data_IF_067021253592
#
_entry.id   IF_067021253592
#
_cell.length_a   1.000
_cell.length_b   1.000
_cell.length_c   1.000
_cell.angle_alpha   90.00
_cell.angle_beta   90.00
_cell.angle_gamma   90.00
#
_symmetry.space_group_name_H-M   'P 1'
#
loop_
_entity.id
_entity.type
_entity.pdbx_description
1 polymer ?
#
# COMPACT_ATOMS: atom_id res chain seq x y z
N UNK A 1 -27.43 -31.69 65.45
CA UNK A 1 -26.64 -31.93 63.97
C UNK A 1 -25.46 -31.13 64.71
N UNK A 2 -24.13 -32.39 64.45
CA UNK A 2 -23.03 -31.65 64.39
C UNK A 2 -22.19 -30.85 63.58
N UNK A 3 -21.94 -29.89 63.50
CA UNK A 3 -21.11 -29.09 62.06
C UNK A 3 -19.67 -28.59 62.84
N UNK A 4 -19.00 -29.45 61.99
CA UNK A 4 -17.81 -28.85 62.21
C UNK A 4 -16.67 -27.84 60.66
N UNK A 5 -16.27 -26.82 61.00
CA UNK A 5 -16.05 -26.37 59.93
C UNK A 5 -14.02 -26.59 59.68
N UNK A 6 -13.37 -26.99 58.65
CA UNK A 6 -12.64 -27.84 58.24
C UNK A 6 -11.67 -26.72 57.26
N UNK A 7 -10.93 -26.47 57.42
CA UNK A 7 -9.74 -25.34 56.77
C UNK A 7 -9.04 -26.40 55.91
N UNK A 8 -8.85 -26.71 54.53
CA UNK A 8 -8.12 -26.45 53.60
C UNK A 8 -6.47 -25.98 53.34
N UNK A 9 -5.25 -26.82 54.58
CA UNK A 9 -4.44 -26.01 54.05
C UNK A 9 -3.89 -26.07 52.31
N UNK A 10 -2.26 -25.99 52.36
CA UNK A 10 -2.11 -25.92 50.64
C UNK A 10 -1.97 -27.42 50.32
N UNK A 11 -2.82 -28.45 51.02
CA UNK A 11 -2.84 -29.79 50.14
C UNK A 11 -4.37 -29.85 49.64
N UNK A 12 -3.87 -30.28 48.14
CA UNK A 12 -5.05 -30.44 47.44
C UNK A 12 -6.39 -31.51 47.83
N UNK A 13 -5.62 -32.23 48.73
CA UNK A 13 -6.84 -33.36 49.28
C UNK A 13 -6.36 -33.26 50.28
N UNK A 14 -7.24 -33.63 51.56
CA UNK A 14 -7.51 -34.53 52.96
C UNK A 14 -8.16 -35.02 53.17
N UNK A 15 -8.25 -36.34 54.00
CA UNK A 15 -8.60 -37.53 54.37
C UNK A 15 -9.58 -37.18 56.00
N UNK A 16 -10.78 -36.96 55.87
CA UNK A 16 -11.46 -36.82 57.42
C UNK A 16 -11.91 -38.44 58.26
N UNK A 17 -11.22 -39.12 59.23
CA UNK A 17 -11.55 -39.90 59.23
C UNK A 17 -12.60 -40.38 60.62
N UNK A 18 -14.14 -40.89 60.48
CA UNK A 18 -15.02 -39.99 61.50
C UNK A 18 -15.45 -41.88 62.04
N UNK A 19 -15.57 -41.80 63.53
CA UNK A 19 -16.15 -43.32 64.13
C UNK A 19 -17.32 -42.91 64.55
N UNK A 20 -17.97 -43.43 64.64
CA UNK A 20 -19.55 -43.46 65.15
C UNK A 20 -19.70 -44.74 65.46
N UNK A 21 -20.20 -44.52 67.14
CA UNK A 21 -19.89 -45.53 68.05
C UNK A 21 -21.70 -45.40 68.58
N UNK A 22 -21.62 -46.87 68.68
CA UNK A 22 -23.25 -46.67 69.20
C UNK A 22 -23.09 -47.25 70.74
N UNK A 23 -24.95 -46.82 71.46
CA UNK A 23 -24.74 -46.98 72.61
C UNK A 23 -24.44 -48.06 73.39
N UNK A 24 -24.13 -49.16 72.57
CA UNK A 24 -23.47 -50.59 72.63
C UNK A 24 -22.09 -50.15 72.19
N UNK A 25 -20.86 -50.37 72.67
CA UNK A 25 -19.60 -49.96 72.50
C UNK A 25 -18.78 -51.32 71.38
N UNK A 26 -19.95 -52.38 71.27
CA UNK A 26 -19.70 -53.49 70.34
C UNK A 26 -19.60 -52.81 68.79
N UNK A 27 -20.80 -52.05 68.44
CA UNK A 27 -20.99 -51.32 67.55
C UNK A 27 -20.69 -50.05 66.90
N UNK A 28 -19.04 -49.93 66.13
CA UNK A 28 -18.80 -48.56 65.68
C UNK A 28 -18.60 -49.06 64.46
N UNK A 29 -18.74 -47.84 63.38
CA UNK A 29 -18.60 -47.99 62.13
C UNK A 29 -17.44 -46.95 62.14
N UNK A 30 -16.74 -46.82 61.02
CA UNK A 30 -15.62 -45.63 60.51
C UNK A 30 -15.74 -45.57 59.40
N UNK A 31 -15.86 -43.80 59.33
CA UNK A 31 -15.99 -43.57 57.70
C UNK A 31 -14.71 -42.78 56.94
N UNK A 32 -14.35 -42.58 55.88
CA UNK A 32 -13.06 -42.20 55.49
C UNK A 32 -13.95 -40.82 54.14
N UNK A 33 -13.85 -39.67 54.65
CA UNK A 33 -14.43 -38.49 53.77
C UNK A 33 -13.23 -38.29 52.93
N UNK A 34 -13.19 -37.94 52.12
CA UNK A 34 -11.76 -37.26 50.80
C UNK A 34 -12.67 -36.52 50.45
N UNK A 35 -11.99 -35.03 51.13
CA UNK A 35 -12.40 -33.71 50.17
C UNK A 35 -11.21 -33.73 49.21
N UNK A 36 -11.39 -33.24 48.28
CA UNK A 36 -10.94 -32.72 46.99
C UNK A 36 -11.15 -31.48 46.32
N UNK A 37 -9.52 -30.73 46.83
CA UNK A 37 -9.67 -29.57 45.98
C UNK A 37 -9.60 -29.68 44.34
N UNK A 38 -10.47 -29.59 43.87
CA UNK A 38 -10.11 -29.26 42.09
C UNK A 38 -9.88 -27.71 41.62
N UNK A 39 -8.67 -27.97 40.85
CA UNK A 39 -8.53 -26.25 40.60
C UNK A 39 -8.99 -26.24 38.97
N UNK A 40 -9.31 -25.08 38.63
CA UNK A 40 -10.13 -24.44 37.25
C UNK A 40 -9.35 -24.93 36.44
N UNK A 41 -9.61 -25.01 35.40
CA UNK A 41 -9.02 -25.37 34.07
C UNK A 41 -9.44 -24.23 33.05
N UNK A 42 -9.67 -23.07 32.84
CA UNK A 42 -10.01 -22.48 32.27
C UNK A 42 -8.97 -21.20 32.41
N UNK A 43 -8.71 -21.53 31.06
CA UNK A 43 -7.64 -20.63 30.38
C UNK A 43 -8.03 -19.26 29.38
N UNK A 44 -9.31 -18.94 29.70
CA UNK A 44 -9.91 -17.82 28.29
C UNK A 44 -9.78 -16.74 28.90
N UNK A 45 -9.52 -15.41 28.32
CA UNK A 45 -9.71 -14.26 28.31
C UNK A 45 -11.33 -13.86 28.41
N UNK A 46 -11.62 -12.79 29.60
CA UNK A 46 -13.05 -12.33 29.70
C UNK A 46 -12.66 -11.18 28.65
N UNK A 47 -11.94 -10.16 29.01
CA UNK A 47 -11.18 -9.38 27.93
C UNK A 47 -9.94 -9.27 27.04
N UNK A 48 -9.91 -8.64 26.39
CA UNK A 48 -9.08 -8.15 25.42
C UNK A 48 -8.51 -6.69 25.33
N UNK A 49 -8.30 -5.54 25.37
CA UNK A 49 -8.29 -4.84 25.64
C UNK A 49 -6.70 -3.75 25.09
N UNK A 50 -6.95 -2.69 23.89
CA UNK A 50 -6.08 -2.37 23.58
C UNK A 50 -5.99 -0.73 23.70
N UNK A 51 -5.19 0.13 24.21
CA UNK A 51 -5.09 1.49 24.93
C UNK A 51 -6.73 2.08 25.35
N UNK A 52 -7.23 0.63 26.59
CA UNK A 52 -8.04 0.83 27.00
C UNK A 52 -9.53 0.18 26.35
N UNK A 53 -9.62 0.49 25.29
CA UNK A 53 -10.84 0.16 24.19
C UNK A 53 -10.71 -1.48 23.83
N UNK A 54 -12.06 -2.30 24.12
CA UNK A 54 -11.49 -3.86 24.08
C UNK A 54 -11.78 -3.95 22.83
N UNK A 55 -10.94 -5.21 22.31
CA UNK A 55 -10.51 -5.32 20.70
C UNK A 55 -11.20 -5.53 19.57
N UNK A 56 -11.50 -5.42 18.67
CA UNK A 56 -12.81 -5.31 17.96
C UNK A 56 -13.05 -6.74 17.39
N UNK A 57 -14.14 -7.15 17.39
CA UNK A 57 -14.68 -8.39 17.32
C UNK A 57 -14.42 -9.16 18.20
N UNK A 58 -13.95 -9.34 20.16
CA UNK A 58 -13.60 -9.81 21.03
C UNK A 58 -14.07 -11.24 21.23
N UNK A 59 -13.63 -12.42 21.06
CA UNK A 59 -14.32 -13.24 21.66
C UNK A 59 -13.68 -14.22 22.13
N UNK A 60 -13.69 -14.96 23.47
CA UNK A 60 -12.65 -15.71 23.99
C UNK A 60 -12.50 -17.04 23.41
N UNK A 61 -12.93 -17.79 22.69
CA UNK A 61 -12.21 -18.94 21.93
C UNK A 61 -11.86 -18.36 20.71
N UNK A 62 -11.05 -17.10 20.17
CA UNK A 62 -10.52 -16.26 19.06
C UNK A 62 -9.30 -15.96 19.69
N UNK A 63 -8.19 -16.71 19.02
CA UNK A 63 -6.69 -16.61 19.66
C UNK A 63 -5.90 -15.65 18.88
N UNK A 64 -6.47 -14.99 17.57
CA UNK A 64 -5.80 -14.21 16.63
C UNK A 64 -6.30 -12.90 16.14
N UNK A 65 -5.93 -12.09 16.42
CA UNK A 65 -6.56 -10.66 16.00
C UNK A 65 -5.36 -9.82 15.74
N UNK A 66 -5.98 -8.83 14.46
CA UNK A 66 -5.06 -8.12 14.02
C UNK A 66 -5.55 -6.75 13.65
N UNK A 67 -4.47 -5.69 14.75
CA UNK A 67 -4.74 -4.32 14.16
C UNK A 67 -3.67 -4.17 13.14
N UNK A 68 -4.72 -3.33 12.56
CA UNK A 68 -4.59 -2.48 10.99
C UNK A 68 -4.36 -1.65 11.25
N UNK A 69 -3.38 -0.46 10.77
CA UNK A 69 -3.20 0.86 10.77
C UNK A 69 -2.80 1.31 9.03
N UNK A 70 -3.17 2.70 9.06
CA UNK A 70 -2.97 3.42 8.03
C UNK A 70 -1.95 3.33 7.29
N UNK A 71 -2.07 3.69 5.85
CA UNK A 71 -0.57 3.63 4.98
C UNK A 71 0.26 5.26 5.14
N UNK A 72 1.11 4.96 5.65
CA UNK A 72 1.94 6.08 6.40
C UNK A 72 1.98 6.51 7.81
N UNK A 73 1.42 5.36 8.74
CA UNK A 73 1.16 5.66 10.29
C UNK A 73 3.48 5.31 10.11
N UNK A 74 3.29 6.02 11.28
CA UNK A 74 4.74 5.66 11.81
C UNK A 74 4.90 4.41 13.10
N UNK A 75 6.16 3.69 12.75
CA UNK A 75 6.58 2.54 13.61
C UNK A 75 5.83 2.79 14.81
N UNK A 76 6.33 4.06 15.20
CA UNK A 76 6.24 4.91 16.82
C UNK A 76 4.52 5.53 17.08
N UNK A 77 3.71 4.72 16.27
CA UNK A 77 2.47 5.53 16.90
C UNK A 77 1.76 3.91 16.97
N UNK A 78 2.29 2.69 16.70
CA UNK A 78 1.76 1.39 16.81
C UNK A 78 1.48 1.27 18.36
N UNK A 79 1.17 -0.05 18.94
CA UNK A 79 0.85 -0.36 20.32
C UNK A 79 2.08 -0.62 20.72
N UNK A 80 2.13 -0.33 22.23
CA UNK A 80 3.03 -1.19 22.55
C UNK A 80 2.81 -1.43 23.58
N UNK A 81 3.35 -2.62 24.39
CA UNK A 81 3.11 -3.39 25.99
C UNK A 81 2.46 -3.53 26.79
N UNK A 82 2.87 -1.67 26.67
CA UNK A 82 1.74 -0.70 27.74
C UNK A 82 0.16 -0.79 27.33
N UNK A 83 0.27 -0.69 26.03
CA UNK A 83 -1.01 -0.41 25.95
C UNK A 83 -1.98 -1.86 26.05
N UNK A 84 -1.34 -2.72 26.00
CA UNK A 84 -2.71 -3.54 26.36
C UNK A 84 -2.79 -4.38 27.36
N UNK A 85 -4.09 -4.69 27.54
CA UNK A 85 -4.98 -5.31 29.14
C UNK A 85 -5.70 -6.20 28.48
N UNK A 86 -5.31 -7.38 29.26
CA UNK A 86 -6.07 -8.98 29.05
C UNK A 86 -6.86 -9.23 30.76
N UNK A 87 -7.61 -9.77 30.69
CA UNK A 87 -8.61 -9.75 31.97
C UNK A 87 -8.79 -11.21 31.49
N UNK A 88 -8.19 -12.08 32.70
CA UNK A 88 -9.03 -13.64 32.24
C UNK A 88 -10.06 -13.67 32.76
N UNK A 89 -11.15 -14.49 32.33
CA UNK A 89 -12.39 -15.12 32.99
C UNK A 89 -12.28 -15.82 34.42
N UNK A 90 -11.62 -16.60 34.27
CA UNK A 90 -11.09 -16.89 36.45
C UNK A 90 -10.18 -15.86 36.91
N UNK A 91 -10.72 -15.21 37.94
CA UNK A 91 -9.28 -14.63 38.60
C UNK A 91 -8.06 -15.51 39.41
N UNK A 92 -8.11 -16.60 39.17
CA UNK A 92 -6.99 -17.11 39.46
C UNK A 92 -5.97 -17.68 38.32
N UNK A 93 -6.42 -17.60 37.67
CA UNK A 93 -5.71 -17.87 35.97
C UNK A 93 -4.75 -16.92 36.17
N UNK A 94 -3.14 -16.79 35.34
CA UNK A 94 -2.42 -16.43 35.35
C UNK A 94 -2.47 -15.81 34.27
N UNK A 95 -2.43 -14.38 33.74
CA UNK A 95 -1.66 -13.42 32.49
C UNK A 95 -0.34 -13.16 32.31
N UNK A 96 0.22 -13.18 31.15
CA UNK A 96 1.66 -12.92 31.07
C UNK A 96 1.57 -12.29 29.38
N UNK A 97 1.63 -11.21 29.66
CA UNK A 97 2.16 -10.13 28.24
C UNK A 97 3.44 -10.44 27.72
N UNK A 98 3.66 -10.99 26.62
CA UNK A 98 4.73 -10.76 26.11
C UNK A 98 4.80 -9.88 24.33
N UNK A 99 6.07 -9.64 24.00
CA UNK A 99 6.19 -8.92 22.80
C UNK A 99 7.42 -9.55 22.46
N UNK A 100 6.89 -9.79 20.36
CA UNK A 100 8.27 -10.42 19.68
C UNK A 100 8.21 -9.35 18.54
N UNK A 101 8.83 -8.42 18.53
CA UNK A 101 9.18 -7.20 17.37
C UNK A 101 8.00 -6.26 17.55
N UNK A 102 6.64 -6.17 16.80
CA UNK A 102 5.86 -5.20 17.00
C UNK A 102 4.48 -6.09 17.49
N UNK A 103 4.60 -7.41 17.16
CA UNK A 103 3.30 -8.31 17.59
C UNK A 103 3.09 -9.03 19.58
N UNK A 104 2.32 -8.91 19.90
CA UNK A 104 1.71 -9.61 21.22
C UNK A 104 1.61 -10.91 21.54
N UNK A 105 2.03 -11.84 22.36
CA UNK A 105 1.37 -13.16 22.47
C UNK A 105 1.24 -12.85 24.36
N UNK A 106 -0.48 -13.29 24.70
CA UNK A 106 -0.81 -13.31 25.85
C UNK A 106 -1.35 -14.54 26.51
N UNK A 107 0.04 -15.09 26.80
CA UNK A 107 -0.20 -16.74 27.41
C UNK A 107 -1.50 -16.74 28.80
N UNK A 108 -2.30 -17.32 28.92
CA UNK A 108 -3.40 -17.54 30.09
C UNK A 108 -3.09 -18.87 30.29
N UNK A 109 -2.60 -19.14 31.51
CA UNK A 109 -2.37 -20.30 32.42
C UNK A 109 -3.33 -20.13 33.32
N UNK A 110 -4.22 -21.46 33.41
CA UNK A 110 -5.46 -21.76 33.96
C UNK A 110 -4.76 -22.08 35.46
N UNK A 111 -5.94 -22.30 36.87
CA UNK A 111 -5.16 -22.65 38.20
C UNK A 111 -4.77 -23.39 38.28
N UNK A 112 -5.00 -24.58 37.68
CA UNK A 112 -4.60 -26.43 37.57
C UNK A 112 -3.13 -26.49 37.29
N UNK A 113 -2.42 -25.13 36.64
CA UNK A 113 -0.97 -25.33 35.99
C UNK A 113 -0.99 -26.19 34.83
N UNK A 114 -1.97 -26.68 34.67
CA UNK A 114 -1.87 -28.01 33.00
C UNK A 114 -2.55 -27.68 31.97
N UNK A 115 -3.45 -26.56 32.07
CA UNK A 115 -4.35 -25.88 30.81
C UNK A 115 -3.70 -24.06 30.29
N UNK A 116 -3.57 -23.99 29.20
CA UNK A 116 -2.60 -22.68 29.28
C UNK A 116 -3.35 -22.55 27.59
N UNK A 117 -3.31 -21.32 26.99
CA UNK A 117 -3.90 -20.81 26.03
C UNK A 117 -3.38 -19.55 25.68
N UNK A 118 -2.94 -18.90 24.52
CA UNK A 118 -2.29 -18.28 23.85
C UNK A 118 -3.13 -17.12 23.11
N UNK A 119 -3.01 -16.10 23.16
CA UNK A 119 -3.79 -15.05 22.22
C UNK A 119 -2.81 -14.54 21.59
N UNK A 120 -2.72 -14.03 20.59
CA UNK A 120 -2.02 -13.00 19.47
C UNK A 120 -2.55 -12.16 18.80
N UNK A 121 -1.87 -11.30 19.10
CA UNK A 121 -2.68 -9.99 18.63
C UNK A 121 -1.17 -9.44 17.43
N UNK A 122 -1.54 -9.37 16.38
CA UNK A 122 -0.38 -9.16 15.02
C UNK A 122 -0.86 -7.19 14.82
N UNK A 123 0.17 -6.52 14.35
CA UNK A 123 -0.13 -5.22 14.07
C UNK A 123 0.37 -5.30 12.48
N UNK A 124 -0.38 -4.74 11.67
CA UNK A 124 0.00 -4.59 10.56
C UNK A 124 -0.42 -3.01 9.83
N UNK A 125 0.66 -2.31 9.68
CA UNK A 125 0.60 -1.18 8.85
C UNK A 125 0.59 -1.34 6.90
N UNK A 126 -0.73 -0.94 6.47
CA UNK A 126 -1.16 -1.42 4.83
C UNK A 126 -0.07 -0.37 4.40
N UNK A 127 0.21 -0.74 3.27
CA UNK A 127 0.95 -0.62 2.14
C UNK A 127 0.54 0.05 1.15
N UNK A 128 1.20 0.89 0.51
CA UNK A 128 0.75 1.84 -0.34
C UNK A 128 0.49 1.23 -2.26
N UNK A 129 -0.38 0.71 -2.74
CA UNK A 129 -0.88 0.28 -4.25
C UNK A 129 -0.47 1.16 -4.88
N UNK A 130 0.12 2.61 -4.83
CA UNK A 130 0.04 3.66 -5.94
C UNK A 130 1.25 3.82 -6.59
N UNK A 131 1.07 3.08 -7.84
CA UNK A 131 2.36 2.57 -8.97
C UNK A 131 2.01 3.98 -9.87
N UNK A 132 1.74 4.98 -9.51
CA UNK A 132 1.61 6.36 -10.24
C UNK A 132 2.74 7.31 -10.29
N UNK A 133 3.23 8.01 -11.75
CA UNK A 133 4.26 9.18 -11.97
C UNK A 133 3.54 10.19 -11.76
N UNK A 134 3.86 10.98 -10.27
CA UNK A 134 3.84 12.27 -10.60
C UNK A 134 4.18 13.32 -12.14
N UNK A 135 5.47 13.27 -12.83
CA UNK A 135 5.45 13.44 -13.61
C UNK A 135 6.70 12.38 -14.54
N UNK A 136 7.38 13.10 -15.37
CA UNK A 136 7.96 12.81 -16.56
C UNK A 136 8.54 14.02 -17.15
N UNK A 137 10.47 14.27 -17.01
CA UNK A 137 11.11 15.16 -17.72
C UNK A 137 11.89 14.33 -18.88
N UNK A 138 11.99 15.12 -19.68
CA UNK A 138 13.03 14.83 -20.89
C UNK A 138 13.41 16.06 -20.92
N UNK A 139 14.96 16.15 -20.73
CA UNK A 139 16.17 16.75 -20.52
C UNK A 139 15.61 18.48 -20.03
N UNK A 140 15.59 17.97 -18.57
CA UNK A 140 14.89 18.48 -17.49
C UNK A 140 13.75 19.22 -17.65
N UNK A 141 13.22 18.92 -18.99
CA UNK A 141 11.79 19.84 -19.29
C UNK A 141 10.51 18.53 -18.93
N UNK A 142 9.85 19.32 -18.00
CA UNK A 142 8.50 18.31 -18.02
C UNK A 142 7.84 18.22 -19.04
N UNK A 143 7.12 16.95 -19.56
CA UNK A 143 5.96 16.61 -20.27
C UNK A 143 4.57 17.39 -20.11
N UNK A 144 4.74 18.52 -20.82
CA UNK A 144 3.52 19.07 -20.96
C UNK A 144 2.07 17.80 -21.38
N UNK A 145 1.03 18.13 -20.67
CA UNK A 145 -0.11 17.32 -20.43
C UNK A 145 0.02 15.94 -19.76
N UNK A 146 1.27 16.01 -19.27
CA UNK A 146 1.40 14.87 -18.74
C UNK A 146 -0.23 13.93 -17.69
N UNK A 147 -0.26 12.94 -17.73
CA UNK A 147 -1.14 12.27 -17.17
C UNK A 147 -0.91 11.20 -16.36
N UNK A 148 -1.00 10.64 -15.08
CA UNK A 148 -0.40 9.51 -14.65
C UNK A 148 -1.36 8.38 -15.46
N UNK A 149 -1.86 8.62 -15.09
CA UNK A 149 -3.17 7.26 -16.47
C UNK A 149 -2.99 7.07 -17.70
N UNK A 150 -2.09 7.51 -18.46
CA UNK A 150 -1.56 7.83 -19.70
C UNK A 150 -0.48 7.08 -19.90
N UNK A 151 -0.24 5.95 -20.17
CA UNK A 151 0.89 4.84 -20.42
C UNK A 151 1.33 4.95 -21.34
N UNK A 152 1.34 5.49 -22.14
CA UNK A 152 2.18 5.64 -23.63
C UNK A 152 2.22 7.12 -24.21
N UNK A 153 3.41 7.26 -24.44
CA UNK A 153 3.65 8.57 -25.21
C UNK A 153 4.96 8.38 -26.23
N UNK A 154 4.54 9.30 -26.95
CA UNK A 154 5.49 9.06 -28.11
C UNK A 154 6.45 10.20 -28.79
N UNK A 155 7.45 10.69 -28.41
CA UNK A 155 8.52 11.83 -28.83
C UNK A 155 9.42 11.35 -29.83
N UNK A 156 9.75 12.78 -30.52
CA UNK A 156 10.90 12.89 -31.77
C UNK A 156 11.96 13.54 -31.52
N UNK A 157 13.04 12.75 -31.39
CA UNK A 157 14.43 12.81 -31.01
C UNK A 157 15.44 13.11 -32.54
N UNK A 158 16.05 14.54 -32.47
CA UNK A 158 17.04 14.39 -33.23
C UNK A 158 18.32 13.96 -33.27
N UNK A 159 18.93 13.49 -33.12
CA UNK A 159 20.30 12.88 -32.56
C UNK A 159 20.87 12.34 -31.22
N UNK A 160 20.55 12.48 -30.33
CA UNK A 160 21.13 12.17 -29.28
C UNK A 160 19.59 11.62 -27.70
N UNK A 161 20.23 10.74 -27.33
CA UNK A 161 19.14 9.92 -26.22
C UNK A 161 19.08 11.22 -24.97
N UNK A 162 17.68 11.48 -25.38
CA UNK A 162 17.58 12.65 -23.60
C UNK A 162 17.65 12.17 -22.69
N UNK A 163 18.03 13.02 -21.94
CA UNK A 163 18.18 12.30 -20.64
C UNK A 163 16.49 12.26 -20.19
N UNK A 164 16.41 11.56 -19.52
CA UNK A 164 14.75 11.08 -18.82
C UNK A 164 15.02 10.73 -17.43
N UNK A 165 14.33 11.49 -16.48
CA UNK A 165 13.93 11.27 -15.35
C UNK A 165 12.35 11.18 -14.75
N UNK A 166 11.55 10.24 -14.12
CA UNK A 166 10.61 9.99 -13.47
C UNK A 166 10.04 9.72 -12.38
N UNK A 167 9.23 11.05 -11.92
CA UNK A 167 8.98 10.79 -9.96
C UNK A 167 7.46 10.40 -9.91
N UNK A 168 8.14 9.06 -9.40
CA UNK A 168 6.69 8.74 -8.90
C UNK A 168 6.13 9.62 -7.54
N UNK A 169 4.41 9.47 -7.80
CA UNK A 169 3.32 9.76 -6.99
C UNK A 169 3.74 9.90 -5.25
N UNK A 170 3.81 8.44 -5.11
CA UNK A 170 4.18 7.43 -3.99
C UNK A 170 5.50 7.72 -3.60
N UNK A 171 5.85 8.43 -2.47
CA UNK A 171 7.79 8.50 -1.99
C UNK A 171 7.90 7.26 -1.87
N UNK A 172 7.62 6.24 -1.29
CA UNK A 172 7.90 5.19 -1.22
C UNK A 172 7.70 3.71 -2.67
N UNK A 173 6.91 4.33 -3.36
CA UNK A 173 6.95 3.62 -4.69
C UNK A 173 8.70 3.84 -5.64
N UNK A 174 9.33 2.84 -6.23
CA UNK A 174 10.72 2.93 -6.89
C UNK A 174 10.52 3.18 -8.38
N UNK A 175 11.14 3.77 -8.56
CA UNK A 175 10.92 3.85 -10.19
C UNK A 175 12.10 3.01 -11.06
N UNK A 176 11.98 2.87 -11.92
CA UNK A 176 13.14 1.91 -12.82
C UNK A 176 13.05 2.13 -14.46
N UNK A 177 14.07 1.73 -14.95
CA UNK A 177 14.41 2.02 -16.18
C UNK A 177 14.75 1.04 -17.19
N UNK A 178 14.08 0.83 -18.47
CA UNK A 178 15.18 0.08 -19.41
C UNK A 178 16.56 0.79 -20.34
N UNK A 179 17.02 -0.17 -20.28
CA UNK A 179 17.48 0.56 -21.86
C UNK A 179 17.36 1.52 -23.05
N UNK A 180 18.05 2.45 -22.90
CA UNK A 180 17.42 2.95 -24.45
C UNK A 180 17.75 2.71 -25.67
N UNK A 181 16.96 2.35 -26.78
CA UNK A 181 17.66 1.98 -27.98
C UNK A 181 16.57 2.97 -28.81
N UNK A 182 17.12 3.70 -29.77
CA UNK A 182 16.21 3.95 -30.98
C UNK A 182 15.28 3.26 -31.46
N UNK A 183 14.32 3.80 -31.62
CA UNK A 183 12.90 3.10 -32.63
C UNK A 183 12.79 1.46 -31.32
N UNK A 184 13.03 1.77 -30.67
CA UNK A 184 12.19 0.88 -29.37
C UNK A 184 11.54 1.69 -28.54
N UNK A 185 10.70 0.92 -28.05
CA UNK A 185 9.82 1.51 -26.53
C UNK A 185 11.10 1.37 -25.08
N UNK A 186 10.96 2.72 -24.55
CA UNK A 186 11.30 2.75 -23.50
C UNK A 186 10.36 3.02 -22.49
N UNK A 187 10.42 2.08 -21.60
CA UNK A 187 10.03 1.58 -20.20
C UNK A 187 10.57 2.01 -18.87
N UNK A 188 9.60 2.62 -18.51
CA UNK A 188 9.74 3.56 -16.99
C UNK A 188 8.51 2.28 -16.17
N UNK A 189 9.62 1.24 -15.37
CA UNK A 189 8.77 0.46 -14.26
C UNK A 189 8.67 1.13 -12.80
N UNK A 190 7.37 1.18 -12.44
CA UNK A 190 7.42 2.02 -11.41
C UNK A 190 6.11 0.78 -10.18
N UNK A 191 7.40 0.57 -9.53
CA UNK A 191 6.68 -0.47 -8.39
C UNK A 191 6.16 0.62 -6.84
N UNK A 192 5.36 0.31 -6.33
CA UNK A 192 4.14 0.68 -5.22
C UNK A 192 5.05 0.16 -4.42
N UNK A 193 4.70 0.59 -3.00
CA UNK A 193 5.20 -0.19 -1.80
C UNK A 193 4.65 -1.89 -1.24
N UNK A 194 3.57 -1.44 -1.46
CA UNK A 194 2.70 -2.88 -1.49
C UNK A 194 3.37 -4.08 -3.00
N UNK A 195 4.18 -3.64 -3.83
CA UNK A 195 4.81 -4.40 -4.91
C UNK A 195 3.88 -4.25 -6.00
N UNK A 196 2.58 -3.88 -6.01
CA UNK A 196 1.86 -3.50 -7.19
C UNK A 196 2.83 -2.70 -8.36
N UNK A 197 2.84 -3.33 -9.84
CA UNK A 197 3.55 -2.62 -11.07
C UNK A 197 2.85 -1.59 -11.70
N UNK A 198 3.25 -0.55 -12.50
CA UNK A 198 3.06 -0.16 -13.64
C UNK A 198 4.02 0.34 -14.18
N UNK A 199 3.93 -0.30 -15.72
CA UNK A 199 4.79 0.55 -16.42
C UNK A 199 4.38 1.60 -17.48
N UNK A 200 5.30 2.84 -17.90
CA UNK A 200 5.02 3.86 -18.96
C UNK A 200 5.97 3.47 -19.66
N UNK A 201 5.66 3.61 -21.19
CA UNK A 201 5.88 3.62 -22.27
C UNK A 201 6.32 4.45 -23.15
N UNK A 202 7.51 4.91 -23.36
CA UNK A 202 7.51 6.27 -24.55
C UNK A 202 8.55 5.60 -25.55
N UNK A 203 7.71 5.86 -26.48
CA UNK A 203 8.19 5.65 -28.33
C UNK A 203 8.85 6.92 -28.77
N UNK A 204 10.65 6.74 -28.71
CA UNK A 204 11.55 7.48 -29.27
C UNK A 204 11.33 7.25 -30.66
N UNK A 205 10.93 8.48 -31.59
CA UNK A 205 11.05 7.96 -32.70
C UNK A 205 11.93 8.94 -33.53
N UNK A 206 13.13 8.77 -34.54
CA UNK A 206 13.85 9.47 -35.11
C UNK A 206 12.96 10.82 -35.75
N UNK A 207 13.57 12.27 -35.38
CA UNK A 207 13.26 13.61 -36.27
C UNK A 207 13.54 13.57 -37.71
N UNK A 208 12.86 13.06 -38.59
CA UNK A 208 13.01 13.40 -39.87
C UNK A 208 13.49 14.23 -40.38
N UNK A 209 12.96 15.65 -39.75
CA UNK A 209 13.60 16.86 -39.70
C UNK A 209 15.59 16.78 -39.42
N UNK A 210 16.22 16.72 -40.27
CA UNK A 210 17.72 17.55 -40.19
C UNK A 210 17.68 18.98 -40.23
N UNK A 211 18.21 19.01 -38.72
CA UNK A 211 18.27 20.38 -37.80
C UNK A 211 19.51 21.69 -38.97
N UNK A 212 20.22 20.46 -40.06
CA UNK A 212 21.50 21.28 -40.72
C UNK A 212 20.40 22.05 -41.97
N UNK A 213 19.11 21.37 -41.81
CA UNK A 213 18.74 22.36 -42.92
C UNK A 213 18.24 23.48 -42.18
N UNK A 214 18.83 24.35 -41.75
CA UNK A 214 18.07 25.75 -42.02
C UNK A 214 17.42 26.30 -42.81
N UNK A 215 15.91 26.16 -42.73
CA UNK A 215 15.72 27.02 -44.05
C UNK A 215 16.31 28.25 -44.48
N UNK A 216 16.92 28.16 -45.37
CA UNK A 216 17.14 29.67 -46.09
C UNK A 216 15.88 30.82 -45.94
N UNK A 217 15.79 31.57 -45.32
CA UNK A 217 15.04 32.72 -45.45
C UNK A 217 13.52 33.07 -46.08
N UNK A 218 14.06 32.27 -47.40
CA UNK A 218 13.34 32.39 -48.75
C UNK A 218 12.27 31.23 -49.05
N UNK A 219 12.20 30.66 -47.84
CA UNK A 219 11.68 28.95 -48.42
C UNK A 219 10.25 28.63 -47.77
N UNK A 220 9.79 28.93 -46.41
CA UNK A 220 8.59 28.61 -46.03
C UNK A 220 8.56 30.44 -45.23
N UNK A 221 7.24 31.09 -44.95
CA UNK A 221 7.20 32.23 -43.99
C UNK A 221 6.34 31.49 -43.39
N UNK A 222 6.28 31.48 -42.27
CA UNK A 222 4.69 31.02 -41.17
C UNK A 222 4.24 31.92 -40.37
N UNK A 223 3.54 32.45 -40.72
CA UNK A 223 2.83 33.60 -40.38
C UNK A 223 1.82 33.28 -39.26
N UNK A 224 1.64 33.54 -37.95
CA UNK A 224 0.88 33.68 -36.77
C UNK A 224 -0.43 34.64 -37.42
N UNK A 225 -1.71 34.06 -37.57
CA UNK A 225 -2.86 35.43 -37.50
C UNK A 225 -3.35 35.24 -35.95
N UNK A 226 -3.07 36.93 -35.49
CA UNK A 226 -3.45 37.97 -34.35
C UNK A 226 -4.64 37.31 -34.24
N UNK A 227 -4.89 36.57 -32.75
CA UNK A 227 -6.23 36.38 -31.99
C UNK A 227 -6.63 35.03 -32.66
N UNK A 228 -5.82 34.52 -33.43
CA UNK A 228 -6.16 33.12 -33.25
C UNK A 228 -5.55 31.99 -33.10
N UNK A 229 -5.45 30.89 -33.66
CA UNK A 229 -4.45 29.57 -33.18
C UNK A 229 -4.00 29.32 -34.66
N UNK A 230 -4.45 29.93 -35.94
CA UNK A 230 -4.23 29.63 -37.03
C UNK A 230 -2.82 30.13 -37.66
N UNK A 231 -2.23 29.40 -38.39
CA UNK A 231 -0.78 29.73 -38.63
C UNK A 231 -0.52 30.08 -40.15
N UNK A 232 -0.68 30.41 -41.49
CA UNK A 232 -0.42 30.47 -42.43
C UNK A 232 1.10 30.53 -42.99
N UNK A 233 1.22 29.41 -43.94
CA UNK A 233 2.74 29.64 -45.04
C UNK A 233 2.16 30.39 -45.65
N UNK A 234 2.94 31.60 -45.78
CA UNK A 234 3.19 32.59 -47.16
C UNK A 234 3.48 31.98 -48.37
N UNK A 235 4.31 30.72 -48.28
CA UNK A 235 5.37 30.85 -49.95
C UNK A 235 5.65 28.93 -49.87
N UNK A 236 5.09 28.10 -50.33
CA UNK A 236 5.40 26.65 -49.92
C UNK A 236 6.04 25.93 -51.07
N UNK A 237 7.26 25.41 -51.69
CA UNK A 237 7.97 24.74 -52.67
C UNK A 237 7.47 22.90 -52.46
N UNK A 238 7.40 22.43 -53.72
CA UNK A 238 6.95 21.07 -53.27
C UNK A 238 7.88 19.94 -52.76
N UNK A 239 7.42 19.14 -52.08
CA UNK A 239 7.55 18.33 -51.14
C UNK A 239 8.01 18.92 -49.68
N UNK A 240 7.40 19.61 -49.07
CA UNK A 240 7.44 20.38 -48.03
C UNK A 240 7.05 19.74 -46.73
N UNK A 241 7.57 19.17 -45.74
CA UNK A 241 6.31 18.97 -44.48
C UNK A 241 6.74 19.80 -43.25
N UNK A 242 5.53 20.04 -42.96
CA UNK A 242 5.51 21.02 -41.99
C UNK A 242 4.98 20.27 -40.72
N UNK A 243 6.30 19.92 -39.72
CA UNK A 243 6.57 19.71 -38.20
C UNK A 243 5.89 20.55 -36.69
N UNK A 244 4.88 20.65 -36.54
CA UNK A 244 4.41 21.82 -35.17
C UNK A 244 4.71 20.84 -33.81
N UNK A 245 6.03 21.23 -32.80
CA UNK A 245 5.84 20.83 -32.11
C UNK A 245 5.72 21.32 -30.93
N UNK A 246 5.65 20.54 -29.84
CA UNK A 246 5.38 21.42 -28.21
C UNK A 246 6.44 22.06 -28.01
N UNK A 247 6.88 22.98 -27.01
CA UNK A 247 7.99 23.32 -26.32
C UNK A 247 9.08 22.14 -25.47
N UNK A 248 7.82 21.02 -25.10
CA UNK A 248 9.01 20.21 -24.70
C UNK A 248 9.06 18.67 -26.26
N UNK A 249 9.25 19.23 -27.05
CA UNK A 249 9.70 18.06 -28.29
C UNK A 249 8.54 17.49 -28.89
N UNK A 250 7.37 17.31 -28.27
CA UNK A 250 6.31 16.66 -28.49
C UNK A 250 5.77 17.11 -30.24
N UNK A 251 5.33 15.90 -30.87
CA UNK A 251 4.58 16.57 -32.37
C UNK A 251 3.02 16.85 -32.22
N UNK A 252 3.07 17.85 -32.48
CA UNK A 252 1.51 18.60 -32.15
C UNK A 252 1.33 18.37 -33.65
N UNK A 253 1.69 18.58 -34.65
CA UNK A 253 1.05 18.72 -36.04
C UNK A 253 2.01 18.34 -36.77
N UNK A 254 2.06 17.29 -38.10
CA UNK A 254 2.70 16.81 -39.22
C UNK A 254 2.07 17.06 -40.48
N UNK A 255 2.49 17.92 -41.41
CA UNK A 255 1.39 17.59 -42.61
C UNK A 255 2.55 17.20 -43.84
N UNK A 256 2.25 16.61 -44.48
CA UNK A 256 3.50 16.85 -46.07
C UNK A 256 2.57 17.25 -47.01
N UNK A 257 3.56 18.16 -47.30
CA UNK A 257 2.37 19.38 -48.91
C UNK A 257 3.26 18.67 -49.90
N UNK A 258 2.76 17.80 -50.67
CA UNK A 258 3.10 17.40 -52.23
C UNK A 258 3.34 18.35 -53.39
N UNK A 259 2.34 19.24 -53.38
CA UNK A 259 1.88 20.15 -54.11
C UNK A 259 1.66 21.50 -53.63
N UNK A 260 1.92 22.85 -53.87
CA UNK A 260 1.01 23.96 -53.26
C UNK A 260 0.91 24.90 -54.74
N UNK A 261 -0.01 24.92 -55.15
CA UNK A 261 -0.32 25.80 -56.42
C UNK A 261 -0.38 27.56 -54.96
N UNK A 262 0.14 28.04 -54.92
CA UNK A 262 0.11 29.18 -54.16
C UNK A 262 -0.91 29.36 -52.97
N UNK A 263 -0.85 29.76 -52.37
CA UNK A 263 -1.29 30.80 -50.69
C UNK A 263 -2.28 30.62 -49.70
N UNK A 264 -2.34 28.51 -49.83
CA UNK A 264 -3.92 28.31 -49.18
C UNK A 264 -2.92 27.04 -48.05
N UNK A 265 -2.20 26.79 -47.28
CA UNK A 265 -2.56 26.18 -46.55
C UNK A 265 -2.41 26.58 -45.48
N UNK A 266 -3.39 26.77 -44.61
CA UNK A 266 -3.93 27.41 -42.85
C UNK A 266 -4.20 26.58 -42.20
N UNK A 267 -3.17 25.98 -41.27
CA UNK A 267 -2.79 25.09 -39.73
C UNK A 267 -3.82 25.62 -39.17
N UNK A 268 -4.90 25.05 -38.49
CA UNK A 268 -5.98 25.54 -37.00
C UNK A 268 -6.03 24.86 -35.97
N UNK A 269 -6.54 24.27 -35.23
CA UNK A 269 -7.06 23.79 -34.14
C UNK A 269 -9.16 24.38 -34.86
N UNK A 270 -9.97 23.11 -34.32
CA UNK A 270 -11.57 23.55 -34.30
C UNK A 270 -11.44 24.06 -32.86
N UNK A 271 -12.94 24.74 -32.42
CA UNK A 271 -13.17 25.20 -31.08
C UNK A 271 -13.33 24.03 -30.23
N UNK A 272 -13.22 22.60 -31.00
CA UNK A 272 -12.88 21.32 -29.64
C UNK A 272 -11.65 20.32 -29.98
N UNK A 273 -10.71 21.13 -30.07
CA UNK A 273 -9.45 20.45 -30.33
C UNK A 273 -9.08 19.76 -31.21
N UNK A 274 -10.03 19.45 -32.10
CA UNK A 274 -9.79 18.83 -33.65
C UNK A 274 -8.70 19.46 -34.01
N UNK A 275 -7.77 19.16 -35.18
CA UNK A 275 -6.78 19.80 -36.49
C UNK A 275 -7.82 20.03 -37.57
N UNK A 276 -7.98 21.36 -38.14
CA UNK A 276 -8.13 21.69 -38.90
C UNK A 276 -7.57 22.04 -40.48
N UNK A 277 -7.59 21.67 -41.14
CA UNK A 277 -6.82 21.38 -42.66
C UNK A 277 -7.68 22.77 -43.44
N UNK A 278 -7.39 23.97 -44.02
CA UNK A 278 -8.29 24.90 -45.24
C UNK A 278 -7.59 24.35 -46.09
#
# INVERSE_FOLDING_TARGET
VDTFTVTLGEQMQTTFRFAVTAPDPMYSSEYDVRVIVAFNDNCRLQALNVRGNLIEGFNADTTHYTLIYPIGTDTTELATIEDIQAIAEDVNANVTITANGVNFFIQVDAQDGEHSRVYTIEQVILLSDNARLAAIYLDSTLIRHFDPEQLEYTYYVVDAQPSIEAIAEDPNATVEYSMYTINEPFYIYVTAHDGTERIYTINFLPSTIDPAQTPTESDVVIKHIAGTMDFVAATIRKNVSIGVYSEAGQLIYYNKLTETTQNDATIGTNADGSDRLM
#
